data_IF_904678669259
#
_entry.id   IF_904678669259
#
_cell.length_a   1.000
_cell.length_b   1.000
_cell.length_c   1.000
_cell.angle_alpha   90.00
_cell.angle_beta   90.00
_cell.angle_gamma   90.00
#
_symmetry.space_group_name_H-M   'P 1'
#
loop_
_entity.id
_entity.type
_entity.pdbx_description
1 polymer ?
#
# COMPACT_ATOMS: atom_id res chain seq x y z
N UNK A 1 8.44 -11.23 -46.43
CA UNK A 1 7.38 -10.75 -45.74
C UNK A 1 7.64 -10.63 -44.27
N UNK A 2 8.43 -11.62 -43.40
CA UNK A 2 8.39 -11.98 -42.15
C UNK A 2 8.42 -11.12 -41.25
N UNK A 3 10.04 -10.30 -41.50
CA UNK A 3 10.44 -9.31 -40.62
C UNK A 3 9.47 -8.32 -40.76
N UNK A 4 9.11 -7.85 -42.04
CA UNK A 4 8.39 -6.22 -41.49
C UNK A 4 6.64 -6.24 -40.60
N UNK A 5 6.56 -7.15 -40.31
CA UNK A 5 5.44 -7.84 -39.94
C UNK A 5 5.87 -7.83 -38.53
N UNK A 6 6.91 -8.40 -38.31
CA UNK A 6 7.76 -7.57 -36.88
C UNK A 6 7.92 -6.46 -36.34
N UNK A 7 8.57 -5.61 -37.32
CA UNK A 7 8.84 -4.05 -36.90
C UNK A 7 7.67 -3.79 -37.05
N UNK A 8 6.58 -3.74 -37.46
CA UNK A 8 4.88 -3.10 -36.81
C UNK A 8 5.04 -3.83 -35.51
N UNK A 9 4.85 -5.27 -34.96
CA UNK A 9 4.31 -5.86 -33.61
C UNK A 9 5.34 -4.86 -32.77
N UNK A 10 6.69 -4.41 -32.82
CA UNK A 10 7.46 -4.00 -32.21
C UNK A 10 6.94 -2.69 -31.66
N UNK A 11 6.62 -2.07 -32.87
CA UNK A 11 6.02 -0.30 -32.52
C UNK A 11 5.19 -0.40 -31.95
N UNK A 12 3.92 -1.17 -32.38
CA UNK A 12 2.61 -1.02 -31.29
C UNK A 12 2.69 -1.83 -29.71
N UNK A 13 4.00 -2.45 -29.93
CA UNK A 13 3.95 -3.08 -28.48
C UNK A 13 4.56 -1.77 -27.40
N UNK A 14 5.03 -1.06 -27.98
CA UNK A 14 5.86 0.21 -27.44
C UNK A 14 4.57 1.39 -26.86
N UNK A 15 3.75 1.06 -26.97
CA UNK A 15 2.57 2.40 -26.66
C UNK A 15 1.48 1.70 -25.37
N UNK A 16 2.35 1.50 -24.05
CA UNK A 16 1.73 2.12 -23.04
C UNK A 16 2.33 1.83 -21.58
N UNK A 17 3.66 2.59 -21.55
CA UNK A 17 4.29 3.69 -20.44
C UNK A 17 3.14 4.87 -20.21
N UNK A 18 2.02 4.82 -20.01
CA UNK A 18 1.83 5.72 -18.95
C UNK A 18 2.00 6.02 -18.12
N UNK A 19 3.22 6.95 -18.25
CA UNK A 19 3.99 7.91 -17.02
C UNK A 19 3.02 8.19 -16.09
N UNK A 20 3.62 7.29 -14.61
CA UNK A 20 2.91 7.36 -13.50
C UNK A 20 3.09 8.34 -13.01
N UNK A 21 2.14 9.66 -13.19
CA UNK A 21 2.77 10.95 -12.50
C UNK A 21 2.71 11.30 -11.00
N UNK A 22 4.10 10.86 -10.37
CA UNK A 22 4.13 10.62 -8.97
C UNK A 22 4.70 11.85 -8.14
N UNK A 23 4.60 12.70 -8.93
CA UNK A 23 5.58 14.18 -8.44
C UNK A 23 4.75 15.09 -7.31
N UNK A 24 3.56 14.57 -7.00
CA UNK A 24 2.31 14.80 -6.27
C UNK A 24 2.99 14.12 -4.84
N UNK A 25 3.43 13.14 -4.39
CA UNK A 25 3.54 12.18 -3.19
C UNK A 25 4.74 12.42 -3.00
N UNK A 26 5.06 12.96 -1.62
CA UNK A 26 6.39 12.49 -1.11
C UNK A 26 6.45 11.55 -0.04
N UNK A 27 7.77 11.07 -0.03
CA UNK A 27 7.43 9.84 1.36
C UNK A 27 9.20 9.83 2.15
N UNK A 28 9.03 10.10 3.58
CA UNK A 28 10.22 10.00 4.24
C UNK A 28 10.86 8.23 4.15
N UNK A 29 11.97 8.24 5.07
CA UNK A 29 12.25 7.21 5.00
C UNK A 29 11.60 5.56 5.60
N UNK A 30 10.60 5.94 6.29
CA UNK A 30 9.76 5.06 6.77
C UNK A 30 9.19 3.63 5.86
N UNK A 31 9.14 4.31 4.78
CA UNK A 31 8.28 3.58 3.42
C UNK A 31 9.57 2.67 2.54
N UNK A 32 9.05 1.49 2.60
CA UNK A 32 10.02 0.72 1.87
C UNK A 32 9.51 1.01 -0.02
N UNK A 33 10.45 0.56 -0.94
CA UNK A 33 9.60 0.94 -2.23
C UNK A 33 8.32 0.04 -2.60
N UNK A 34 8.43 -1.09 -2.03
CA UNK A 34 7.20 -2.10 -2.09
C UNK A 34 5.71 -0.95 -1.51
N UNK A 35 6.04 -0.17 -0.49
CA UNK A 35 5.26 0.69 0.18
C UNK A 35 4.86 1.77 -1.15
N UNK A 36 5.74 2.49 -1.19
CA UNK A 36 5.99 3.70 -2.24
C UNK A 36 4.93 3.53 -3.38
N UNK A 37 5.31 2.18 -4.13
CA UNK A 37 4.83 1.47 -5.06
C UNK A 37 3.23 1.28 -4.59
N UNK A 38 2.97 1.20 -4.10
CA UNK A 38 1.52 0.86 -3.56
C UNK A 38 0.41 2.61 -3.11
N UNK A 39 0.91 2.92 -2.57
CA UNK A 39 0.64 4.44 -2.46
C UNK A 39 0.42 5.12 -4.02
N UNK A 40 1.52 5.14 -4.21
CA UNK A 40 1.80 5.76 -6.10
C UNK A 40 0.77 5.14 -6.80
N UNK A 41 0.21 4.01 -6.79
CA UNK A 41 -0.68 3.26 -7.56
C UNK A 41 -1.95 4.17 -7.17
N UNK A 42 -2.40 3.69 -5.91
CA UNK A 42 -3.93 4.05 -5.27
C UNK A 42 -3.93 6.06 -5.45
N UNK A 43 -3.09 6.56 -5.26
CA UNK A 43 -3.27 8.07 -5.48
C UNK A 43 -2.31 8.75 -6.65
N UNK A 44 -2.42 8.28 -7.69
CA UNK A 44 -1.83 8.44 -9.20
C UNK A 44 -2.45 9.81 -9.51
N UNK A 45 -4.13 9.91 -9.00
CA UNK A 45 -4.76 11.18 -9.74
C UNK A 45 -4.66 12.08 -8.94
N UNK A 46 -3.96 12.34 -7.74
CA UNK A 46 -4.47 13.21 -6.76
C UNK A 46 -3.48 14.24 -7.41
N UNK A 47 -4.48 15.88 -7.49
CA UNK A 47 -3.43 17.28 -7.91
C UNK A 47 -3.21 18.09 -6.92
N UNK A 48 -2.67 17.25 -5.41
CA UNK A 48 -2.28 17.89 -4.55
C UNK A 48 -1.17 17.42 -4.06
N UNK A 49 -0.29 18.69 -3.69
CA UNK A 49 0.95 17.54 -2.86
C UNK A 49 0.81 17.20 -1.88
N UNK A 50 0.78 16.05 -1.74
CA UNK A 50 0.62 15.06 -0.19
C UNK A 50 2.12 14.62 -0.07
N UNK A 51 2.12 14.87 1.30
CA UNK A 51 3.81 14.39 2.16
C UNK A 51 3.11 13.35 2.97
N UNK A 52 4.11 11.87 3.09
CA UNK A 52 3.31 11.12 4.38
C UNK A 52 4.58 10.38 4.77
N UNK A 53 4.13 10.85 6.08
CA UNK A 53 5.46 10.68 7.30
C UNK A 53 5.09 9.18 8.35
N UNK A 54 6.25 8.98 8.99
CA UNK A 54 5.96 7.98 9.81
C UNK A 54 5.13 6.85 10.19
N UNK A 55 4.75 6.07 8.48
CA UNK A 55 4.76 4.59 8.45
C UNK A 55 4.90 3.81 9.75
N UNK A 56 3.87 3.32 10.09
CA UNK A 56 4.32 1.84 11.14
C UNK A 56 3.13 0.93 10.61
N UNK A 57 3.47 -0.16 10.77
CA UNK A 57 3.06 -1.52 10.34
C UNK A 57 3.07 -2.16 11.70
N UNK A 58 2.01 -2.54 12.49
CA UNK A 58 2.06 -3.48 13.51
C UNK A 58 1.37 -4.44 13.55
N UNK A 59 1.77 -6.01 14.57
CA UNK A 59 0.61 -6.74 14.27
C UNK A 59 0.50 -7.71 16.19
N UNK A 60 -0.40 -7.55 16.60
CA UNK A 60 -1.01 -7.98 17.83
C UNK A 60 -1.10 -9.49 18.12
N UNK A 61 -0.83 -10.50 18.44
CA UNK A 61 -2.08 -11.43 19.11
C UNK A 61 -2.67 -11.07 19.94
N UNK A 62 -3.98 -11.76 19.57
CA UNK A 62 -5.34 -11.48 20.53
C UNK A 62 -5.66 -12.49 20.73
N UNK A 63 -7.00 -12.78 21.42
CA UNK A 63 -7.99 -14.23 22.04
C UNK A 63 -7.37 -15.76 21.59
N UNK A 64 -5.82 -15.45 22.41
CA UNK A 64 -5.03 -16.85 22.64
C UNK A 64 -6.00 -17.94 23.09
N UNK A 65 -6.02 -18.68 22.63
CA UNK A 65 -6.61 -20.03 23.34
C UNK A 65 -5.76 -20.54 24.48
N UNK A 66 -6.57 -21.27 25.61
CA UNK A 66 -5.23 -21.86 26.57
C UNK A 66 -4.29 -23.19 26.10
N UNK A 67 -3.96 -23.29 24.82
CA UNK A 67 -3.67 -24.22 24.12
C UNK A 67 -2.31 -23.32 23.47
N UNK A 68 -2.72 -22.37 23.04
CA UNK A 68 -1.99 -21.37 22.19
C UNK A 68 -2.08 -21.86 20.05
N UNK A 69 -2.78 -22.75 20.51
CA UNK A 69 -2.70 -22.89 18.58
C UNK A 69 -4.15 -22.46 17.87
N UNK A 70 -4.75 -21.61 18.43
CA UNK A 70 -5.70 -20.30 17.67
C UNK A 70 -5.45 -18.77 18.53
N UNK A 71 -5.42 -18.32 17.82
CA UNK A 71 -5.18 -16.88 18.10
C UNK A 71 -5.72 -15.59 17.26
N UNK A 72 -6.25 -14.65 17.24
CA UNK A 72 -6.72 -13.94 16.67
C UNK A 72 -5.10 -12.77 16.26
N UNK A 73 -4.81 -12.02 14.73
CA UNK A 73 -4.07 -10.86 14.76
C UNK A 73 -4.96 -10.02 14.60
N UNK A 74 -4.96 -9.01 15.09
CA UNK A 74 -5.00 -7.66 14.50
C UNK A 74 -3.99 -6.71 14.02
N UNK A 75 -3.78 -6.57 12.93
CA UNK A 75 -2.99 -5.68 12.24
C UNK A 75 -3.31 -4.27 11.84
N UNK A 76 -2.64 -3.15 12.43
CA UNK A 76 -2.43 -2.06 12.28
C UNK A 76 -1.76 -0.90 11.34
N UNK A 77 -2.12 -0.49 10.67
CA UNK A 77 -1.01 0.56 9.46
C UNK A 77 -1.34 1.90 10.31
N UNK A 78 -0.76 2.82 10.18
CA UNK A 78 -0.73 4.26 10.65
C UNK A 78 0.47 4.76 9.87
N UNK A 79 0.10 5.98 9.28
CA UNK A 79 0.67 6.98 8.85
C UNK A 79 0.46 8.81 9.26
N UNK A 80 1.06 9.26 9.05
CA UNK A 80 0.90 10.80 9.00
C UNK A 80 1.08 11.73 7.69
N UNK A 81 -0.13 11.93 7.58
CA UNK A 81 -0.40 13.28 6.43
C UNK A 81 -0.18 14.52 6.56
N UNK A 82 0.60 15.48 5.55
CA UNK A 82 0.71 16.66 5.62
C UNK A 82 0.42 17.18 4.08
N UNK A 83 -0.56 18.07 3.75
CA UNK A 83 -1.17 18.39 2.73
C UNK A 83 -0.50 20.31 2.73
N UNK A 84 -0.07 20.72 1.55
CA UNK A 84 -0.21 22.47 1.62
C UNK A 84 -0.47 23.21 2.72
N UNK A 85 -1.98 23.09 2.63
CA UNK A 85 -2.65 23.59 3.56
C UNK A 85 -3.44 23.08 4.90
N UNK A 86 -2.61 22.39 5.26
CA UNK A 86 -3.73 21.42 5.93
C UNK A 86 -2.43 21.26 7.42
N UNK A 87 -3.12 20.89 8.62
CA UNK A 87 -1.80 20.38 9.76
C UNK A 87 -1.94 19.03 9.69
N UNK A 88 -1.02 18.85 10.16
CA UNK A 88 -0.71 17.08 10.17
C UNK A 88 -2.20 16.05 10.74
N UNK A 89 -2.41 15.17 9.78
CA UNK A 89 -3.35 14.66 10.04
C UNK A 89 -3.14 13.22 10.03
N UNK A 90 -3.40 12.55 11.48
CA UNK A 90 -3.29 10.77 11.41
C UNK A 90 -3.77 9.96 11.15
N UNK A 91 -3.52 9.21 9.65
CA UNK A 91 -4.34 7.92 9.66
C UNK A 91 -3.95 6.98 9.99
N UNK A 92 -4.97 5.60 10.40
CA UNK A 92 -5.14 4.24 10.62
C UNK A 92 -5.96 3.15 9.81
N UNK A 93 -5.72 2.47 9.49
CA UNK A 93 -6.57 1.43 8.63
C UNK A 93 -5.90 -0.18 10.13
N UNK A 94 -7.09 -0.61 10.40
CA UNK A 94 -7.34 -1.58 11.23
C UNK A 94 -7.90 -2.96 10.72
N UNK A 95 -7.14 -4.42 10.77
CA UNK A 95 -7.83 -5.72 10.52
C UNK A 95 -7.54 -6.86 11.58
N UNK A 96 -8.58 -7.12 11.60
CA UNK A 96 -8.67 -8.36 12.97
C UNK A 96 -8.61 -9.53 11.37
N UNK A 97 -7.97 -10.54 11.94
CA UNK A 97 -7.88 -11.83 11.25
C UNK A 97 -7.70 -12.74 12.20
N UNK A 98 -8.31 -13.91 11.50
CA UNK A 98 -8.30 -15.19 12.61
C UNK A 98 -7.60 -16.71 12.39
N UNK A 99 -6.51 -16.27 11.33
CA UNK A 99 -5.50 -17.21 10.50
C UNK A 99 -4.43 -17.52 11.67
N UNK A 100 -4.11 -18.84 11.93
CA UNK A 100 -3.26 -19.43 12.75
C UNK A 100 -2.25 -20.38 11.84
N UNK A 101 -1.27 -19.28 10.90
CA UNK A 101 -0.16 -20.13 10.25
C UNK A 101 1.21 -20.39 11.03
N UNK A 102 0.97 -21.63 11.22
CA UNK A 102 2.05 -22.44 11.62
C UNK A 102 3.05 -22.04 10.83
N UNK A 103 3.49 -22.34 9.76
CA UNK A 103 4.20 -22.27 8.83
C UNK A 103 4.48 -20.77 8.34
N UNK A 104 5.98 -20.08 8.46
CA UNK A 104 6.26 -18.66 8.45
C UNK A 104 6.37 -18.34 7.02
N UNK A 105 6.61 -19.11 5.75
CA UNK A 105 6.11 -18.02 4.71
C UNK A 105 4.88 -18.06 4.25
N UNK A 106 3.80 -18.99 5.28
CA UNK A 106 2.42 -18.26 4.63
C UNK A 106 1.86 -17.15 5.75
N UNK A 107 2.41 -17.10 6.60
CA UNK A 107 2.37 -15.68 7.68
C UNK A 107 3.23 -14.49 6.81
N UNK A 108 4.15 -15.20 6.47
CA UNK A 108 4.95 -13.65 5.43
C UNK A 108 3.88 -12.89 4.97
N UNK A 109 3.34 -14.07 3.89
CA UNK A 109 2.72 -13.95 3.01
C UNK A 109 1.70 -13.23 2.77
N UNK A 110 0.21 -13.67 4.18
CA UNK A 110 -0.29 -13.35 4.33
C UNK A 110 -0.21 -11.62 4.94
N UNK A 111 0.65 -11.80 5.84
CA UNK A 111 1.14 -10.25 6.44
C UNK A 111 0.92 -9.21 5.37
N UNK A 112 1.77 -9.56 3.65
CA UNK A 112 2.10 -8.82 3.11
C UNK A 112 1.16 -8.41 2.07
N UNK A 113 0.05 -9.26 1.79
CA UNK A 113 -1.44 -9.23 1.17
C UNK A 113 -2.45 -8.26 2.49
N UNK A 114 -2.01 -8.60 3.76
CA UNK A 114 -2.79 -7.89 4.69
C UNK A 114 -2.40 -6.49 4.45
N UNK A 115 -1.07 -5.92 4.64
CA UNK A 115 -0.29 -4.35 4.59
C UNK A 115 -1.15 -4.04 2.85
N UNK A 116 -1.08 -4.81 2.21
CA UNK A 116 -1.68 -4.07 0.77
C UNK A 116 -2.95 -3.87 1.02
N UNK A 117 -3.92 -4.58 1.52
CA UNK A 117 -4.99 -4.06 1.90
C UNK A 117 -5.48 -2.84 2.39
N UNK A 118 -4.51 -2.78 3.99
CA UNK A 118 -4.59 -1.48 5.04
C UNK A 118 -4.11 -0.56 4.19
N UNK A 119 -3.06 -0.26 3.23
CA UNK A 119 -2.74 0.26 2.64
C UNK A 119 -3.92 0.99 1.33
N UNK A 120 -4.66 0.30 0.85
CA UNK A 120 -5.55 0.66 -0.03
C UNK A 120 -6.94 1.16 0.62
N UNK A 121 -6.77 0.94 2.09
CA UNK A 121 -8.17 1.33 2.59
C UNK A 121 -7.57 3.23 2.83
N UNK A 122 -6.32 2.96 3.91
CA UNK A 122 -5.66 3.89 3.91
C UNK A 122 -5.49 5.14 2.53
N UNK A 123 -5.58 4.62 1.47
CA UNK A 123 -5.36 5.49 0.05
C UNK A 123 -6.85 6.18 0.19
N UNK A 124 -7.93 5.39 0.31
CA UNK A 124 -9.36 5.90 0.52
C UNK A 124 -9.46 7.15 1.40
N UNK A 125 -9.38 6.87 2.21
CA UNK A 125 -9.24 7.75 3.41
C UNK A 125 -8.51 9.09 3.12
N UNK A 126 -7.60 8.96 2.99
CA UNK A 126 -6.06 10.45 1.96
C UNK A 126 -7.53 11.19 0.78
N UNK A 127 -8.34 10.37 0.09
CA UNK A 127 -9.22 10.67 -1.49
C UNK A 127 -10.14 11.36 -0.46
N UNK A 128 -10.44 11.06 0.15
CA UNK A 128 -11.63 11.98 1.02
C UNK A 128 -11.23 13.44 1.75
N UNK A 129 -9.82 13.83 1.86
CA UNK A 129 -9.47 14.84 2.01
C UNK A 129 -8.78 15.81 1.33
N UNK A 130 -8.42 15.21 -0.43
CA UNK A 130 -7.51 16.48 -1.36
C UNK A 130 -8.29 15.82 -2.60
N UNK A 131 -9.46 15.92 -2.28
CA UNK A 131 -10.46 15.88 -3.90
C UNK A 131 -11.24 17.11 -4.31
#
# INVERSE_FOLDING_TARGET
MFTRNLLLLIILSSCSIASIDTSNLDFDDSFSNSDKFQFNKCLRNTSEKIKLNDLQFNYLAENINSQGLEFNTRYILSLTMKTQNSDVIELDSKRLNTTNYISSNMADSEKKEIKKSLIADVCKLINNYVK
#
